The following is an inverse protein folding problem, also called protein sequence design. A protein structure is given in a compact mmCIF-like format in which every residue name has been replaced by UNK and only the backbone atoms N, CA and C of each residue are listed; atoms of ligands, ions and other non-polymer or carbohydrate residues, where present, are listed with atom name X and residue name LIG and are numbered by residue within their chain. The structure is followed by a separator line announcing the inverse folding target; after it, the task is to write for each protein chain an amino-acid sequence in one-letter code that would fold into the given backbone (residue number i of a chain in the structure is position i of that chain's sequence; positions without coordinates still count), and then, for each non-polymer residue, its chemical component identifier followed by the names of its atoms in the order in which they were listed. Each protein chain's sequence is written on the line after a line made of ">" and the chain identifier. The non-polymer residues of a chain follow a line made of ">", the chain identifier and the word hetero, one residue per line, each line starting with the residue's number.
data_IF_860072469447
#
_entry.id   IF_860072469447
#
_cell.length_a   1.000
_cell.length_b   1.000
_cell.length_c   1.000
_cell.angle_alpha   90.00
_cell.angle_beta   90.00
_cell.angle_gamma   90.00
#
_symmetry.space_group_name_H-M   'P 1'
#
loop_
_entity.id
_entity.type
_entity.pdbx_description
1 polymer ?
#
# COMPACT_ATOMS: atom_id res chain seq x y z
N UNK A 1 9.49 -15.03 -2.91
CA UNK A 1 9.26 -15.21 -4.69
C UNK A 1 7.66 -15.00 -4.68
N UNK A 2 7.61 -14.06 -6.10
CA UNK A 2 6.18 -14.40 -6.59
C UNK A 2 6.38 -14.52 -7.46
N UNK A 3 5.21 -15.37 -8.75
CA UNK A 3 5.15 -15.40 -10.07
C UNK A 3 4.77 -14.54 -10.73
N UNK A 4 5.05 -13.69 -11.60
CA UNK A 4 4.23 -12.67 -12.26
C UNK A 4 4.21 -12.56 -13.77
N UNK A 5 2.96 -12.52 -14.92
CA UNK A 5 3.41 -12.59 -16.43
C UNK A 5 3.41 -11.50 -17.10
N UNK A 6 4.64 -11.94 -17.95
CA UNK A 6 5.06 -10.82 -18.24
C UNK A 6 4.65 -11.43 -20.40
N UNK A 7 3.61 -10.47 -20.84
CA UNK A 7 2.78 -10.77 -21.75
C UNK A 7 1.99 -12.85 -21.54
N UNK A 8 2.56 -13.68 -22.50
CA UNK A 8 1.86 -14.89 -21.98
C UNK A 8 2.49 -15.75 -21.41
N UNK A 9 3.95 -15.22 -20.83
CA UNK A 9 4.81 -16.29 -20.07
C UNK A 9 5.16 -15.94 -18.52
N UNK A 10 4.87 -16.92 -17.93
CA UNK A 10 4.83 -16.85 -16.07
C UNK A 10 6.26 -16.63 -15.78
N UNK A 11 6.50 -15.98 -15.07
CA UNK A 11 8.44 -15.37 -14.23
C UNK A 11 8.40 -15.08 -13.27
N UNK A 12 9.03 -16.26 -12.04
CA UNK A 12 9.21 -15.98 -10.89
C UNK A 12 10.28 -15.13 -10.64
N UNK A 13 9.80 -13.92 -9.63
CA UNK A 13 11.24 -12.67 -9.40
C UNK A 13 10.62 -12.87 -8.31
N UNK A 14 11.78 -12.78 -7.51
CA UNK A 14 12.56 -12.40 -6.10
C UNK A 14 12.97 -10.75 -6.45
N UNK A 15 12.38 -9.94 -5.09
CA UNK A 15 12.65 -8.62 -4.84
C UNK A 15 13.15 -8.59 -3.38
N UNK A 16 14.22 -7.98 -3.02
CA UNK A 16 14.75 -8.00 -2.02
C UNK A 16 14.09 -6.51 -1.39
N UNK A 17 13.81 -6.37 0.53
CA UNK A 17 12.95 -5.29 0.52
C UNK A 17 14.23 -4.15 0.52
N UNK A 18 15.17 -3.80 0.37
CA UNK A 18 16.11 -2.37 0.31
C UNK A 18 15.90 -2.27 -0.56
N UNK A 19 15.48 -3.26 -2.22
CA UNK A 19 15.58 -2.66 -3.29
C UNK A 19 13.97 -2.41 -3.52
N UNK A 20 13.17 -1.38 -2.83
CA UNK A 20 11.91 -1.17 -3.15
C UNK A 20 11.94 0.43 -2.66
N UNK A 21 11.59 0.68 -3.63
CA UNK A 21 11.79 2.75 -3.46
C UNK A 21 10.09 2.99 -3.49
N UNK A 22 9.24 2.93 -4.00
CA UNK A 22 7.60 3.23 -3.65
C UNK A 22 6.91 1.68 -3.44
N UNK A 23 5.98 2.29 -2.62
CA UNK A 23 5.00 0.82 -2.43
C UNK A 23 3.26 2.02 -2.92
N UNK A 24 2.71 1.43 -3.38
CA UNK A 24 1.34 2.24 -3.78
C UNK A 24 0.36 1.03 -3.53
N UNK A 25 -1.00 1.84 -2.62
CA UNK A 25 -2.25 1.10 -2.44
C UNK A 25 -3.11 1.56 -3.01
N UNK A 26 -3.57 0.97 -4.47
CA UNK A 26 -4.72 2.28 -5.27
C UNK A 26 -6.00 1.72 -4.50
N UNK A 27 -6.37 0.55 -3.77
CA UNK A 27 -7.73 0.31 -2.83
C UNK A 27 -7.98 1.69 -2.05
N UNK A 28 -7.24 2.39 -1.28
CA UNK A 28 -7.19 2.88 0.22
C UNK A 28 -6.63 4.57 -0.32
N UNK A 29 -6.49 4.90 -1.87
CA UNK A 29 -5.58 6.07 -2.31
C UNK A 29 -4.17 6.20 -1.52
N UNK A 30 -3.36 5.15 -0.83
CA UNK A 30 -2.27 5.57 0.10
C UNK A 30 -0.91 5.13 -0.73
N UNK A 31 0.52 5.89 -0.34
CA UNK A 31 1.86 5.18 -1.15
C UNK A 31 2.57 5.60 0.30
N UNK A 32 3.34 5.11 0.26
CA UNK A 32 5.31 4.95 0.77
C UNK A 32 5.90 5.29 -0.51
N UNK A 33 7.24 6.50 0.62
CA UNK A 33 8.47 6.41 -0.34
C UNK A 33 9.47 5.77 0.31
N UNK A 34 9.95 4.62 0.28
CA UNK A 34 11.42 4.57 1.08
C UNK A 34 12.41 5.55 0.63
N UNK A 35 13.76 6.07 1.06
CA UNK A 35 14.86 6.65 0.84
C UNK A 35 15.94 5.47 0.81
N UNK A 36 16.65 5.32 0.19
CA UNK A 36 17.54 4.60 0.12
C UNK A 36 18.99 5.49 0.99
N UNK A 37 18.68 4.62 2.17
CA UNK A 37 19.75 5.19 3.07
C UNK A 37 21.30 4.06 2.93
N UNK A 38 21.39 5.04 2.04
CA UNK A 38 23.37 4.67 1.70
C UNK A 38 23.63 5.62 2.99
N UNK A 39 24.38 4.34 3.90
CA UNK A 39 24.77 4.18 5.27
C UNK A 39 25.27 5.42 5.96
N UNK A 40 24.37 6.49 6.61
CA UNK A 40 24.89 7.65 7.01
C UNK A 40 23.25 8.05 7.83
N UNK A 41 23.67 8.18 9.26
CA UNK A 41 22.60 8.81 10.25
C UNK A 41 21.37 9.42 10.13
N UNK A 42 20.28 9.19 10.78
CA UNK A 42 19.65 9.61 11.10
C UNK A 42 18.67 10.36 9.97
N UNK A 43 17.09 10.05 9.86
CA UNK A 43 16.43 10.34 10.01
C UNK A 43 15.36 9.90 9.29
N UNK A 44 14.48 8.76 10.19
CA UNK A 44 13.41 8.31 8.94
C UNK A 44 12.29 9.36 9.46
N UNK A 45 11.95 10.44 8.55
CA UNK A 45 11.11 11.77 8.01
C UNK A 45 9.89 10.68 7.08
N UNK A 46 8.96 10.67 7.97
CA UNK A 46 7.85 9.67 7.01
C UNK A 46 7.31 11.36 6.13
N UNK A 47 7.89 11.17 5.07
CA UNK A 47 7.63 12.42 3.81
C UNK A 47 6.50 12.06 3.64
N UNK A 48 4.86 12.44 4.57
CA UNK A 48 3.66 12.50 3.50
C UNK A 48 3.58 13.68 2.12
N UNK A 49 3.07 12.94 1.06
CA UNK A 49 3.30 13.48 0.13
C UNK A 49 1.92 14.74 -0.25
N UNK A 50 2.15 15.77 0.67
CA UNK A 50 1.06 16.52 0.75
C UNK A 50 1.27 17.94 -0.29
N UNK A 51 2.17 17.17 -1.22
CA UNK A 51 2.25 18.45 -1.92
C UNK A 51 1.87 18.11 -3.46
N UNK A 52 0.67 17.49 -3.89
CA UNK A 52 -0.21 18.21 -5.19
C UNK A 52 -1.52 18.78 -5.08
N UNK A 53 -1.26 19.59 -5.50
CA UNK A 53 -1.83 21.27 -5.48
C UNK A 53 -3.04 20.40 -6.65
N UNK A 54 -3.92 20.02 -6.63
CA UNK A 54 -5.52 19.86 -7.26
C UNK A 54 -6.35 18.64 -7.18
N UNK A 55 -6.78 18.49 -5.49
CA UNK A 55 -7.60 17.88 -5.24
C UNK A 55 -8.55 18.44 -4.64
N UNK A 56 -10.06 18.43 -4.80
CA UNK A 56 -11.01 19.04 -3.59
C UNK A 56 -10.47 18.20 -2.35
N UNK A 57 -10.27 18.89 -0.99
CA UNK A 57 -10.48 18.08 0.26
C UNK A 57 -11.63 17.90 0.71
N UNK A 58 -11.93 16.55 0.45
CA UNK A 58 -13.24 16.18 1.28
C UNK A 58 -12.89 16.34 2.96
N UNK A 59 -14.06 17.05 3.17
CA UNK A 59 -13.73 18.03 4.68
C UNK A 59 -13.59 16.43 5.89
N UNK A 60 -13.03 16.10 6.47
CA UNK A 60 -12.49 15.25 7.60
C UNK A 60 -13.55 15.50 8.38
N UNK A 61 -14.83 15.37 8.97
CA UNK A 61 -15.42 15.21 9.94
C UNK A 61 -14.83 14.54 10.97
N UNK A 62 -14.63 15.29 11.90
CA UNK A 62 -14.29 14.35 13.37
C UNK A 62 -14.89 13.59 14.02
N UNK A 63 -15.25 12.41 13.84
CA UNK A 63 -16.22 11.76 14.05
C UNK A 63 -15.85 10.98 15.50
N UNK A 64 -16.35 11.58 16.69
CA UNK A 64 -16.38 11.45 18.11
C UNK A 64 -16.78 10.13 18.27
N UNK A 65 -16.60 9.34 18.97
CA UNK A 65 -15.90 7.85 19.26
C UNK A 65 -17.78 7.00 19.41
N UNK A 66 -17.57 6.19 18.65
CA UNK A 66 -18.77 5.26 19.27
C UNK A 66 -18.40 3.75 19.26
N UNK A 67 -18.34 3.29 20.37
CA UNK A 67 -18.08 1.52 20.44
C UNK A 67 -18.71 1.10 19.47
N UNK A 68 -18.60 0.56 18.48
CA UNK A 68 -19.08 -0.79 17.26
C UNK A 68 -17.92 -1.56 17.23
N UNK A 69 -18.51 -2.91 17.65
CA UNK A 69 -17.44 -3.78 17.62
C UNK A 69 -16.89 -4.11 16.09
N UNK A 70 -15.71 -4.41 15.80
CA UNK A 70 -15.36 -4.65 14.57
C UNK A 70 -15.68 -5.92 14.11
N UNK A 71 -16.47 -5.15 13.09
CA UNK A 71 -17.05 -6.31 12.25
C UNK A 71 -15.85 -7.41 11.35
N UNK A 72 -15.56 -8.71 11.87
CA UNK A 72 -14.88 -9.43 11.45
C UNK A 72 -14.85 -9.75 10.16
N UNK A 73 -13.71 -9.57 9.02
CA UNK A 73 -13.36 -9.21 7.48
C UNK A 73 -14.00 -10.80 7.00
N UNK A 74 -14.99 -10.98 6.16
CA UNK A 74 -15.61 -11.81 5.21
C UNK A 74 -14.41 -12.38 4.16
N UNK A 75 -13.67 -13.48 4.48
CA UNK A 75 -12.87 -13.77 3.78
C UNK A 75 -13.69 -15.04 2.85
N UNK A 76 -13.13 -14.32 1.42
CA UNK A 76 -13.64 -15.34 0.33
C UNK A 76 -12.78 -16.44 -0.43
N UNK A 77 -12.72 -17.34 0.08
CA UNK A 77 -11.86 -18.06 -1.12
C UNK A 77 -12.37 -17.95 -2.49
N UNK A 78 -10.71 -17.81 -3.58
CA UNK A 78 -11.09 -17.79 -4.97
C UNK A 78 -11.65 -19.04 -5.30
N UNK A 79 -11.66 -20.26 -4.58
CA UNK A 79 -12.32 -21.33 -5.01
C UNK A 79 -13.65 -21.24 -5.33
N UNK A 80 -14.30 -20.68 -4.70
CA UNK A 80 -15.75 -20.24 -4.64
C UNK A 80 -16.68 -19.68 -6.26
N UNK A 81 -15.63 -19.47 -6.69
CA UNK A 81 -15.58 -18.93 -8.10
C UNK A 81 -15.45 -19.72 -9.63
N UNK A 82 -15.10 -20.87 -8.90
CA UNK A 82 -15.02 -22.12 -10.62
C UNK A 82 -15.89 -22.87 -10.23
N UNK A 83 -16.74 -23.05 -11.35
CA UNK A 83 -17.82 -23.81 -11.52
C UNK A 83 -17.80 -25.12 -12.04
#
# INVERSE_FOLDING_TARGET
>A
AITLNFGDNPEPLYIPYDSIVTFVDPSVEFGLRFDSHEEGEDDAEVVSLENTEDAPEAPMEEAESADEPAKDAEVVSLDSFRK
#
